data_IF_971843519234
#
_entry.id   IF_971843519234
#
_cell.length_a   1.000
_cell.length_b   1.000
_cell.length_c   1.000
_cell.angle_alpha   90.00
_cell.angle_beta   90.00
_cell.angle_gamma   90.00
#
_symmetry.space_group_name_H-M   'P 1'
#
loop_
_entity.id
_entity.type
_entity.pdbx_description
1 polymer ?
#
# COMPACT_ATOMS: atom_id res chain seq x y z
N UNK A 1 18.74 -17.70 1.05
CA UNK A 1 18.22 -16.10 0.73
C UNK A 1 16.91 -15.65 0.54
N UNK A 2 17.07 -14.20 0.98
CA UNK A 2 15.78 -13.81 1.25
C UNK A 2 15.08 -13.41 -0.39
N UNK A 3 14.19 -14.16 -0.87
CA UNK A 3 13.76 -13.93 -2.29
C UNK A 3 13.24 -12.65 -2.68
N UNK A 4 14.22 -12.02 -3.83
CA UNK A 4 13.24 -10.69 -3.83
C UNK A 4 12.21 -10.59 -5.18
N UNK A 5 10.69 -10.41 -4.15
CA UNK A 5 9.81 -10.25 -4.73
C UNK A 5 9.62 -9.19 -5.27
N UNK A 6 9.81 -8.78 -6.10
CA UNK A 6 9.95 -7.78 -6.79
C UNK A 6 8.55 -7.55 -7.28
N UNK A 7 7.53 -6.07 -7.00
CA UNK A 7 6.60 -5.91 -7.28
C UNK A 7 6.78 -5.03 -8.61
N UNK A 8 5.65 -5.35 -9.83
CA UNK A 8 5.25 -4.61 -10.70
C UNK A 8 4.30 -4.72 -11.16
N UNK A 9 3.69 -4.01 -12.04
CA UNK A 9 1.90 -4.12 -12.49
C UNK A 9 2.34 -4.74 -13.71
N UNK A 10 2.78 -5.54 -14.33
CA UNK A 10 2.62 -7.04 -14.90
C UNK A 10 2.13 -7.65 -14.27
N UNK A 11 1.68 -8.51 -15.43
CA UNK A 11 0.07 -9.51 -15.16
C UNK A 11 0.69 -10.10 -14.03
N UNK A 12 1.24 -10.74 -13.88
CA UNK A 12 2.17 -11.71 -12.63
C UNK A 12 2.53 -10.98 -11.21
N UNK A 13 2.72 -9.97 -11.28
CA UNK A 13 3.76 -9.47 -10.15
C UNK A 13 2.58 -8.22 -9.60
N UNK A 14 1.40 -8.06 -10.26
CA UNK A 14 0.85 -6.98 -8.99
C UNK A 14 0.80 -6.44 -7.95
N UNK A 15 0.68 -5.48 -7.55
CA UNK A 15 1.17 -4.76 -6.23
C UNK A 15 -0.10 -5.05 -5.08
N UNK A 16 -1.48 -4.71 -6.06
CA UNK A 16 -2.88 -4.55 -5.90
C UNK A 16 -2.73 -5.99 -4.46
N UNK A 17 -2.83 -7.63 -5.40
CA UNK A 17 -2.99 -8.36 -4.60
C UNK A 17 -2.02 -8.40 -3.40
N UNK A 18 -0.85 -8.52 -3.93
CA UNK A 18 0.08 -8.74 -2.33
C UNK A 18 0.02 -7.74 -1.46
N UNK A 19 -0.58 -6.18 -1.38
CA UNK A 19 -0.74 -5.82 -0.18
C UNK A 19 -2.01 -6.33 0.56
N UNK A 20 -3.24 -6.86 -0.42
CA UNK A 20 -4.48 -7.14 0.08
C UNK A 20 -3.72 -8.80 0.91
N UNK A 21 -3.25 -9.47 0.68
CA UNK A 21 -2.68 -10.77 1.09
C UNK A 21 -1.86 -10.44 2.15
N UNK A 22 -0.63 -9.70 2.21
CA UNK A 22 -0.11 -8.72 3.26
C UNK A 22 -1.43 -8.30 4.67
N UNK A 23 -2.45 -7.30 4.22
CA UNK A 23 -2.84 -6.62 5.20
C UNK A 23 -3.74 -8.17 5.73
N UNK A 24 -4.55 -8.96 5.11
CA UNK A 24 -5.38 -9.81 5.77
C UNK A 24 -4.60 -10.83 6.72
N UNK A 25 -3.58 -10.86 6.65
CA UNK A 25 -2.71 -11.95 7.44
C UNK A 25 -1.57 -11.32 8.03
N UNK A 26 -1.54 -10.07 8.82
CA UNK A 26 -0.55 -9.06 9.04
C UNK A 26 -1.36 -8.59 10.41
N UNK A 27 -0.79 -8.04 11.69
CA UNK A 27 -0.91 -7.46 12.82
C UNK A 27 -0.82 -6.04 12.57
N UNK A 28 0.66 -5.69 12.20
CA UNK A 28 1.51 -4.25 11.75
C UNK A 28 1.94 -3.98 10.22
N UNK A 29 1.41 -3.26 9.33
CA UNK A 29 2.53 -2.55 8.51
C UNK A 29 2.84 -1.39 8.70
N UNK A 30 4.50 -1.08 8.38
CA UNK A 30 4.93 -0.20 7.93
C UNK A 30 5.62 0.13 6.88
N UNK A 31 4.89 1.21 5.99
CA UNK A 31 5.26 2.14 4.81
C UNK A 31 5.93 2.87 4.91
N UNK A 32 6.85 2.76 3.93
CA UNK A 32 8.06 4.41 3.73
C UNK A 32 8.09 4.62 2.20
N UNK A 33 7.70 5.58 1.64
CA UNK A 33 7.26 5.92 0.50
C UNK A 33 7.67 7.24 0.00
N UNK A 34 8.17 7.24 -1.14
CA UNK A 34 8.23 8.93 -1.41
C UNK A 34 7.10 9.55 -1.91
N UNK A 35 5.92 9.05 -2.12
CA UNK A 35 4.82 9.77 -2.52
C UNK A 35 3.64 9.08 -2.06
N UNK A 36 2.35 9.39 -1.82
CA UNK A 36 1.23 8.73 -1.34
C UNK A 36 0.13 9.93 -1.99
N UNK A 37 -1.13 8.63 -2.92
CA UNK A 37 -2.12 9.40 -3.62
C UNK A 37 -3.38 8.35 -2.29
N UNK A 38 -4.08 9.23 -2.21
CA UNK A 38 -5.16 9.54 -1.83
C UNK A 38 -6.29 8.02 -2.00
N UNK A 39 -6.28 8.13 -3.37
CA UNK A 39 -7.04 7.33 -4.79
C UNK A 39 -6.16 5.75 -4.11
N UNK A 40 -5.45 5.77 -3.93
CA UNK A 40 -4.50 4.19 -3.54
C UNK A 40 -5.38 3.77 -2.36
N UNK A 41 -5.89 4.25 -1.30
CA UNK A 41 -6.57 3.83 -0.14
C UNK A 41 -8.00 2.96 -0.24
N UNK A 42 -8.27 3.64 -1.68
CA UNK A 42 -9.98 2.93 -1.58
C UNK A 42 -9.95 1.56 -2.31
N UNK A 43 -9.21 1.13 -2.62
CA UNK A 43 -8.42 0.31 -2.75
C UNK A 43 -7.98 -0.72 -2.13
N UNK A 44 -7.23 -0.73 -0.93
CA UNK A 44 -6.72 -1.40 0.28
C UNK A 44 -8.26 -1.09 1.46
N UNK A 45 -9.29 -0.59 1.46
CA UNK A 45 -10.35 -0.35 1.90
C UNK A 45 -11.11 -1.23 2.32
N UNK A 46 -11.22 -2.56 0.84
CA UNK A 46 -11.81 -3.72 1.54
C UNK A 46 -11.17 -5.23 2.38
N UNK A 47 -9.98 -4.89 2.02
CA UNK A 47 -8.80 -5.48 2.83
C UNK A 47 -8.69 -5.30 4.48
N UNK A 48 -8.45 -3.62 4.63
CA UNK A 48 -8.76 -3.28 5.46
C UNK A 48 -10.00 -3.53 6.49
N UNK A 49 -11.05 -3.44 6.19
CA UNK A 49 -12.56 -3.85 6.72
C UNK A 49 -12.53 -5.19 7.23
N UNK A 50 -11.72 -6.18 6.32
CA UNK A 50 -11.99 -7.66 6.80
C UNK A 50 -10.61 -7.60 8.20
N UNK A 51 -9.51 -7.06 8.48
CA UNK A 51 -9.01 -6.88 9.46
C UNK A 51 -8.76 -5.40 10.03
N UNK A 52 -10.00 -5.59 10.92
CA UNK A 52 -10.31 -4.13 11.71
C UNK A 52 -9.11 -3.91 12.07
N UNK A 53 -8.31 -4.52 12.87
CA UNK A 53 -7.28 -4.53 14.60
C UNK A 53 -6.01 -4.03 13.56
N UNK A 54 -6.12 -4.47 12.30
CA UNK A 54 -4.27 -3.98 11.56
C UNK A 54 -4.22 -2.67 11.96
N UNK A 55 -3.00 -2.74 12.43
CA UNK A 55 -2.11 -1.16 12.38
C UNK A 55 -1.46 -0.85 11.21
N UNK A 56 -2.01 0.38 10.24
CA UNK A 56 -1.02 1.02 9.27
C UNK A 56 -0.01 2.00 9.67
N UNK A 57 1.47 1.96 9.41
CA UNK A 57 1.72 3.47 9.81
C UNK A 57 2.62 3.35 7.90
N UNK A 58 2.22 4.98 7.70
CA UNK A 58 2.96 5.40 6.55
C UNK A 58 4.03 6.67 6.60
N UNK A 59 5.05 6.54 6.34
CA UNK A 59 6.13 7.48 6.52
C UNK A 59 6.19 7.71 4.98
N UNK A 60 5.63 8.79 5.05
CA UNK A 60 5.83 10.00 3.35
C UNK A 60 7.04 10.50 3.63
N UNK A 61 8.27 10.63 2.05
CA UNK A 61 9.37 11.00 2.49
C UNK A 61 9.08 12.76 1.64
N UNK A 62 7.92 12.46 0.55
CA UNK A 62 7.95 13.68 0.15
C UNK A 62 6.77 14.87 0.25
N UNK A 63 6.78 16.02 0.37
CA UNK A 63 5.98 17.06 0.34
C UNK A 63 4.92 16.74 -0.72
N UNK A 64 3.82 16.16 -1.24
CA UNK A 64 2.91 16.57 -1.86
C UNK A 64 2.57 17.56 -2.27
N UNK A 65 2.61 18.77 -2.43
CA UNK A 65 1.74 19.97 -2.34
C UNK A 65 0.02 19.31 -3.33
N UNK A 66 -0.41 20.17 -2.37
CA UNK A 66 -1.84 20.46 -2.57
C UNK A 66 -2.50 19.99 -4.19
N UNK A 67 -1.22 20.94 -4.75
CA UNK A 67 -1.27 20.74 -6.91
C UNK A 67 -1.11 19.89 -7.25
N UNK A 68 -1.08 18.36 -6.82
CA UNK A 68 -1.15 17.25 -6.98
C UNK A 68 -2.17 16.78 -7.30
N UNK A 69 -3.62 17.34 -7.06
CA UNK A 69 -4.98 16.82 -7.02
C UNK A 69 -5.57 16.99 -8.93
N UNK A 70 -4.55 17.97 -9.53
CA UNK A 70 -5.00 18.43 -10.53
C UNK A 70 -4.46 17.41 -12.31
N UNK A 71 -3.93 16.53 -11.90
CA UNK A 71 -3.21 15.74 -12.46
C UNK A 71 -3.91 14.36 -13.06
#
# INVERSE_FOLDING_TARGET
MPENTFITNQADKQLKPRLNTLISCSSELKFLVGFFYFSGIAQLYKSLKQNPDVILKVLVGLNVDRLNYEL
#
